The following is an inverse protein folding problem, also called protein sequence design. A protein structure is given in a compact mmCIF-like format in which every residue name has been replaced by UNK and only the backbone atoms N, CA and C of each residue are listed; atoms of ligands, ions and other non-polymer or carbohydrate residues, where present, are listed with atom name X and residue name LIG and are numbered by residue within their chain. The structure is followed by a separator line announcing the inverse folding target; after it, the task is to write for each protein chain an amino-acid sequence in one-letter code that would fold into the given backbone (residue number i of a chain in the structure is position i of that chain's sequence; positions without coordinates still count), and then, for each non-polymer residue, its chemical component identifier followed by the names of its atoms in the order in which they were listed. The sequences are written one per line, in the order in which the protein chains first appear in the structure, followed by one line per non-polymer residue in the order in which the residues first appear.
data_IF_386887022516
#
_entry.id   IF_386887022516
#
_cell.length_a   1.000
_cell.length_b   1.000
_cell.length_c   1.000
_cell.angle_alpha   90.00
_cell.angle_beta   90.00
_cell.angle_gamma   90.00
#
_symmetry.space_group_name_H-M   'P 1'
#
loop_
_entity.id
_entity.type
_entity.pdbx_description
1 polymer ?
#
# COMPACT_ATOMS: atom_id res chain seq x y z
N UNK A 1 -41.01 -58.12 -46.63
CA UNK A 1 -40.18 -58.58 -46.00
C UNK A 1 -39.20 -57.68 -47.12
N UNK A 2 -37.54 -56.91 -47.23
CA UNK A 2 -37.23 -56.57 -45.84
C UNK A 2 -37.11 -55.20 -45.19
N UNK A 3 -36.84 -54.77 -44.42
CA UNK A 3 -35.96 -55.57 -42.84
C UNK A 3 -34.94 -53.96 -42.98
N UNK A 4 -34.60 -53.06 -41.88
CA UNK A 4 -33.72 -53.05 -41.05
C UNK A 4 -32.34 -52.71 -41.37
N UNK A 5 -31.90 -51.50 -40.90
CA UNK A 5 -30.69 -51.43 -40.17
C UNK A 5 -30.92 -49.88 -40.07
N UNK A 6 -30.86 -49.56 -39.14
CA UNK A 6 -30.04 -49.33 -37.25
C UNK A 6 -28.62 -49.79 -37.69
N UNK A 7 -27.73 -48.44 -37.80
CA UNK A 7 -26.97 -48.48 -37.04
C UNK A 7 -26.97 -47.44 -35.84
N UNK A 8 -26.62 -48.18 -34.42
CA UNK A 8 -26.46 -47.45 -33.78
C UNK A 8 -24.59 -46.71 -33.53
N UNK A 9 -24.48 -45.54 -32.68
CA UNK A 9 -23.00 -45.28 -32.62
C UNK A 9 -22.72 -43.82 -32.61
N UNK A 10 -22.94 -42.56 -31.76
CA UNK A 10 -22.47 -42.74 -30.96
C UNK A 10 -22.33 -41.86 -30.09
N UNK A 11 -23.02 -41.76 -28.65
CA UNK A 11 -22.87 -40.94 -27.73
C UNK A 11 -21.88 -39.53 -27.37
N UNK A 12 -21.79 -38.85 -28.07
CA UNK A 12 -21.39 -37.40 -28.11
C UNK A 12 -22.06 -36.50 -27.06
N UNK A 13 -22.45 -36.74 -26.06
CA UNK A 13 -22.55 -35.76 -25.03
C UNK A 13 -21.68 -35.00 -24.65
N UNK A 14 -21.11 -34.37 -25.47
CA UNK A 14 -19.59 -33.35 -24.60
C UNK A 14 -20.68 -32.53 -24.50
N UNK A 15 -20.43 -32.64 -22.85
CA UNK A 15 -20.80 -32.19 -21.73
C UNK A 15 -19.27 -30.89 -21.76
N UNK A 16 -19.52 -29.94 -22.59
CA UNK A 16 -18.57 -28.79 -22.25
C UNK A 16 -18.38 -28.53 -20.98
N UNK A 17 -17.46 -29.56 -20.20
CA UNK A 17 -16.74 -29.00 -19.35
C UNK A 17 -15.84 -28.03 -19.19
N UNK A 18 -16.59 -26.60 -19.05
CA UNK A 18 -15.27 -25.39 -19.47
C UNK A 18 -15.02 -25.63 -17.49
N UNK A 19 -13.51 -26.55 -18.15
CA UNK A 19 -12.76 -26.83 -17.13
C UNK A 19 -12.22 -25.54 -16.86
N UNK A 20 -12.87 -24.73 -15.55
CA UNK A 20 -11.93 -23.30 -15.46
C UNK A 20 -11.35 -24.01 -14.17
N UNK A 21 -10.20 -23.94 -14.82
CA UNK A 21 -8.79 -24.47 -13.53
C UNK A 21 -9.01 -23.62 -12.55
N UNK A 22 -9.45 -24.17 -11.46
CA UNK A 22 -9.23 -23.50 -10.50
C UNK A 22 -8.16 -22.53 -10.13
N UNK A 23 -7.95 -21.56 -10.27
CA UNK A 23 -6.78 -20.94 -9.82
C UNK A 23 -6.21 -20.77 -8.40
N UNK A 24 -5.57 -21.44 -7.65
CA UNK A 24 -5.44 -21.21 -6.27
C UNK A 24 -4.29 -20.31 -5.94
N UNK A 25 -4.79 -19.19 -5.07
CA UNK A 25 -3.51 -18.76 -4.53
C UNK A 25 -3.52 -18.44 -3.24
N UNK A 26 -2.46 -18.74 -2.78
CA UNK A 26 -2.03 -18.69 -1.43
C UNK A 26 -0.90 -17.42 -1.03
N UNK A 27 -1.77 -16.58 -0.04
CA UNK A 27 -0.41 -15.76 0.26
C UNK A 27 0.34 -16.39 1.79
N UNK A 28 1.55 -15.94 1.09
CA UNK A 28 2.43 -16.81 2.26
C UNK A 28 3.34 -15.31 2.57
N UNK A 29 3.96 -15.66 4.16
CA UNK A 29 4.51 -14.51 4.68
C UNK A 29 6.05 -15.17 5.03
N UNK A 30 6.93 -14.72 4.92
CA UNK A 30 8.44 -14.65 4.64
C UNK A 30 9.02 -13.23 5.45
N UNK A 31 10.08 -14.12 5.97
CA UNK A 31 11.24 -12.52 6.10
C UNK A 31 11.83 -11.84 5.10
N UNK A 32 12.13 -11.00 5.21
CA UNK A 32 13.04 -10.54 3.90
C UNK A 32 14.50 -11.45 3.50
N UNK A 33 14.66 -11.91 2.55
CA UNK A 33 15.62 -12.33 1.78
C UNK A 33 16.44 -12.06 1.07
N UNK A 34 17.63 -11.39 1.71
CA UNK A 34 18.75 -10.60 0.96
C UNK A 34 19.45 -11.38 -0.93
N UNK A 35 19.40 -13.16 -0.90
CA UNK A 35 19.47 -13.27 -1.49
C UNK A 35 18.46 -12.82 -3.03
N UNK A 36 17.12 -12.76 -3.15
CA UNK A 36 15.81 -12.47 -3.69
C UNK A 36 15.15 -11.24 -4.20
N UNK A 37 14.86 -10.75 -2.63
CA UNK A 37 14.20 -9.94 -2.48
C UNK A 37 14.51 -8.44 -3.23
N UNK A 38 15.89 -7.89 -3.16
CA UNK A 38 16.29 -6.77 -3.37
C UNK A 38 15.62 -6.19 -4.17
N UNK A 39 15.04 -6.43 -5.46
CA UNK A 39 14.87 -5.71 -7.02
C UNK A 39 13.36 -5.88 -6.26
N UNK A 40 12.48 -5.99 -5.95
CA UNK A 40 11.23 -6.13 -5.74
C UNK A 40 10.85 -5.16 -4.27
N UNK A 41 11.63 -5.11 -3.27
CA UNK A 41 11.88 -4.38 -2.69
C UNK A 41 12.25 -3.05 -2.96
N UNK A 42 13.09 -2.74 -3.83
CA UNK A 42 13.60 -1.44 -3.99
C UNK A 42 12.23 -1.19 -4.98
N UNK A 43 11.73 -1.48 -5.55
CA UNK A 43 10.71 -1.11 -6.16
C UNK A 43 9.09 -0.42 -5.39
N UNK A 44 9.58 -1.67 -4.91
CA UNK A 44 8.59 -1.08 -3.25
C UNK A 44 8.83 0.19 -2.68
N UNK A 45 9.56 0.66 -2.20
CA UNK A 45 10.20 2.03 -1.93
C UNK A 45 10.53 2.67 -2.73
N UNK A 46 10.41 2.48 -3.97
CA UNK A 46 10.46 3.35 -4.81
C UNK A 46 9.31 4.02 -5.08
N UNK A 47 8.42 3.13 -5.06
CA UNK A 47 6.77 4.00 -4.95
C UNK A 47 6.65 4.04 -4.25
N UNK A 48 6.77 4.13 -2.96
CA UNK A 48 6.54 4.47 -1.88
C UNK A 48 6.89 6.37 -1.55
N UNK A 49 8.31 6.34 -2.32
CA UNK A 49 8.54 7.65 -2.06
C UNK A 49 8.55 8.23 -3.48
N UNK A 50 7.91 7.98 -4.72
CA UNK A 50 8.01 7.53 -5.88
C UNK A 50 8.96 9.29 -6.28
N UNK A 51 8.55 10.30 -6.79
CA UNK A 51 9.82 11.02 -7.43
C UNK A 51 10.46 11.81 -7.01
N UNK A 52 10.55 11.20 -5.38
CA UNK A 52 11.75 11.65 -4.24
C UNK A 52 12.93 10.50 -3.89
N UNK A 53 12.09 9.32 -4.44
CA UNK A 53 12.94 8.28 -4.28
C UNK A 53 15.04 8.50 -5.00
N UNK A 54 15.18 8.87 -5.58
CA UNK A 54 16.30 8.97 -5.82
C UNK A 54 17.10 10.00 -4.59
N UNK A 55 16.32 11.25 -4.39
CA UNK A 55 17.39 11.51 -3.20
C UNK A 55 17.55 11.03 -1.94
N UNK A 56 16.55 10.29 -1.54
CA UNK A 56 16.52 9.11 -0.13
C UNK A 56 17.19 7.87 -0.57
N UNK A 57 18.26 7.97 -1.68
CA UNK A 57 18.77 6.79 -1.61
C UNK A 57 18.40 5.36 -1.57
N UNK A 58 17.53 5.00 -2.05
CA UNK A 58 16.60 3.57 -2.00
C UNK A 58 17.34 2.71 -2.06
N UNK A 59 18.20 2.60 -3.07
CA UNK A 59 19.20 1.62 -2.62
C UNK A 59 19.97 0.93 -1.28
N UNK A 60 20.44 1.97 -0.59
CA UNK A 60 21.11 1.99 0.59
C UNK A 60 20.30 1.91 1.50
N UNK A 61 18.85 1.82 1.67
CA UNK A 61 17.50 1.87 1.82
C UNK A 61 17.17 0.78 2.53
N UNK A 62 17.32 0.11 0.68
CA UNK A 62 16.92 -1.84 0.73
C UNK A 62 17.90 -2.09 1.10
N UNK A 63 19.36 -2.03 0.89
CA UNK A 63 20.30 -2.95 1.84
C UNK A 63 20.18 -2.85 3.40
N UNK A 64 19.65 -1.82 3.64
CA UNK A 64 19.91 -1.63 5.52
C UNK A 64 18.64 -2.67 5.98
N UNK A 65 16.93 -2.79 4.62
CA UNK A 65 15.85 -3.33 5.33
C UNK A 65 16.40 -4.97 4.82
N UNK A 66 16.85 -5.33 4.24
CA UNK A 66 17.82 -6.80 3.80
C UNK A 66 18.69 -6.85 4.72
N UNK A 67 19.61 -5.99 5.66
CA UNK A 67 20.35 -6.56 6.71
C UNK A 67 19.60 -6.48 8.03
N UNK A 68 18.32 -6.65 8.09
CA UNK A 68 18.08 -6.73 9.56
C UNK A 68 17.61 -8.10 9.14
N UNK A 69 18.19 -8.38 10.78
CA UNK A 69 17.63 -9.81 10.86
C UNK A 69 16.68 -10.67 11.84
N UNK A 70 15.76 -9.65 11.83
CA UNK A 70 14.49 -10.05 13.39
C UNK A 70 13.16 -9.35 12.57
N UNK A 71 13.57 -7.85 12.25
CA UNK A 71 12.66 -7.46 11.86
C UNK A 71 12.01 -7.07 10.18
N UNK A 72 10.71 -7.20 10.07
CA UNK A 72 10.20 -7.33 9.03
C UNK A 72 9.91 -8.64 8.55
N UNK A 73 8.38 -8.02 7.35
CA UNK A 73 7.74 -9.67 7.22
C UNK A 73 7.76 -9.13 5.27
N UNK A 74 7.57 -10.12 4.75
CA UNK A 74 7.07 -9.70 2.96
C UNK A 74 6.08 -10.45 3.23
N UNK A 75 5.13 -10.45 1.25
CA UNK A 75 4.60 -11.51 1.32
C UNK A 75 4.86 -12.03 -0.10
N UNK A 76 4.64 -13.58 -0.47
CA UNK A 76 4.80 -13.97 -1.70
C UNK A 76 3.64 -14.79 -1.85
N UNK A 77 3.22 -15.12 -3.00
CA UNK A 77 2.41 -16.37 -4.00
C UNK A 77 2.63 -17.18 -4.30
N UNK A 78 4.33 -17.33 -4.64
CA UNK A 78 4.79 -18.40 -5.46
C UNK A 78 6.15 -18.82 -4.72
N UNK A 79 5.92 -18.49 -3.53
CA UNK A 79 6.73 -19.12 -2.56
C UNK A 79 8.45 -18.82 -2.03
N UNK A 80 9.35 -19.12 -1.67
CA UNK A 80 10.13 -18.24 -1.16
C UNK A 80 11.43 -17.73 -1.87
N UNK A 81 11.61 -18.39 -3.61
CA UNK A 81 12.03 -17.89 -4.11
C UNK A 81 11.37 -16.56 -5.39
N UNK A 82 10.43 -16.21 -5.18
CA UNK A 82 9.48 -15.36 -5.79
C UNK A 82 9.60 -13.98 -5.25
N UNK A 83 9.21 -13.16 -6.05
CA UNK A 83 9.54 -12.02 -5.96
C UNK A 83 8.28 -11.39 -4.52
N UNK A 84 8.51 -10.49 -3.55
CA UNK A 84 7.55 -10.19 -2.96
C UNK A 84 6.71 -9.33 -3.25
N UNK A 85 5.33 -9.69 -2.88
CA UNK A 85 4.33 -8.25 -3.26
C UNK A 85 3.64 -7.36 -2.30
N UNK A 86 4.10 -7.42 -1.09
CA UNK A 86 4.13 -6.73 0.09
C UNK A 86 5.49 -6.63 0.66
N UNK A 87 5.74 -5.49 1.50
CA UNK A 87 6.81 -5.26 2.81
C UNK A 87 6.06 -4.59 3.73
N UNK A 88 6.51 -4.83 4.67
CA UNK A 88 6.38 -4.39 6.22
C UNK A 88 7.59 -4.33 6.92
N UNK A 89 8.04 -3.44 7.59
CA UNK A 89 9.03 -3.46 8.40
C UNK A 89 9.03 -1.83 9.35
N UNK A 90 9.98 -2.02 10.17
CA UNK A 90 10.61 -0.78 11.08
C UNK A 90 12.12 -0.69 11.49
N UNK A 91 12.54 0.75 11.10
CA UNK A 91 13.65 0.61 11.29
C UNK A 91 14.17 1.93 12.52
N UNK A 92 15.31 1.46 13.01
CA UNK A 92 15.73 2.40 14.24
C UNK A 92 16.66 3.49 13.71
N UNK A 93 15.62 4.83 13.96
CA UNK A 93 16.44 6.16 13.15
C UNK A 93 17.87 6.36 13.59
N UNK A 94 17.70 6.33 14.88
CA UNK A 94 18.84 6.28 15.78
C UNK A 94 19.98 5.45 15.57
N UNK A 95 19.43 4.08 15.84
CA UNK A 95 20.73 3.30 15.31
C UNK A 95 21.22 3.39 13.86
N UNK A 96 20.64 3.72 13.49
CA UNK A 96 21.10 4.02 11.90
C UNK A 96 21.50 5.08 11.19
N UNK A 97 21.45 6.36 12.14
CA UNK A 97 21.23 7.77 12.03
C UNK A 97 22.55 8.01 11.19
N UNK A 98 24.00 7.28 10.97
CA UNK A 98 24.80 7.55 9.69
C UNK A 98 24.52 6.97 8.64
N UNK A 99 23.45 5.89 8.72
CA UNK A 99 23.16 5.43 7.04
C UNK A 99 22.79 6.27 6.47
N UNK A 100 23.15 6.57 5.10
CA UNK A 100 23.06 7.70 4.15
C UNK A 100 21.20 7.99 3.88
N UNK A 101 20.78 6.99 3.47
CA UNK A 101 18.83 7.13 3.85
C UNK A 101 18.64 7.25 4.75
N UNK A 102 18.65 6.98 6.09
CA UNK A 102 18.06 7.53 6.95
C UNK A 102 18.41 8.54 7.49
N UNK A 103 19.64 9.42 7.31
CA UNK A 103 19.87 10.52 7.39
C UNK A 103 19.42 11.63 6.05
N UNK A 104 19.33 11.03 4.89
CA UNK A 104 17.87 11.55 4.04
C UNK A 104 16.82 12.03 4.28
N UNK A 105 16.08 10.73 4.66
CA UNK A 105 14.86 10.38 4.88
C UNK A 105 14.77 11.18 6.36
N UNK A 106 15.44 11.43 7.59
CA UNK A 106 15.21 12.64 8.62
C UNK A 106 15.32 13.93 8.06
N UNK A 107 16.17 14.03 7.40
CA UNK A 107 16.26 15.74 6.88
C UNK A 107 14.95 16.20 6.08
N UNK A 108 14.77 15.15 4.93
CA UNK A 108 13.59 15.07 4.04
C UNK A 108 12.17 15.36 5.25
N UNK A 109 12.07 14.81 5.90
CA UNK A 109 10.99 14.79 6.79
C UNK A 109 10.82 16.27 7.49
N UNK A 110 12.26 16.64 7.88
CA UNK A 110 12.00 17.80 8.56
C UNK A 110 11.81 18.97 7.87
N UNK A 111 12.07 19.47 6.52
CA UNK A 111 12.03 20.30 5.44
C UNK A 111 10.61 20.10 4.72
N UNK A 112 10.22 19.10 4.73
CA UNK A 112 8.52 19.00 4.29
C UNK A 112 7.66 19.63 5.42
N UNK A 113 8.35 19.30 6.77
CA UNK A 113 7.13 20.00 8.21
C UNK A 113 7.53 21.02 7.96
N UNK A 114 9.12 21.94 7.95
CA UNK A 114 9.11 23.32 8.06
C UNK A 114 8.26 23.99 7.42
N UNK A 115 8.09 23.55 6.23
CA UNK A 115 7.11 23.79 4.83
C UNK A 115 5.62 23.63 5.04
N UNK A 116 5.45 23.01 6.05
CA UNK A 116 3.84 22.56 5.71
C UNK A 116 3.31 22.25 7.39
N UNK A 117 3.80 22.07 8.35
CA UNK A 117 3.42 22.28 9.68
C UNK A 117 4.08 22.09 10.64
N UNK A 118 4.60 23.51 11.31
CA UNK A 118 5.74 24.04 11.82
C UNK A 118 5.22 23.53 13.44
N UNK A 119 4.59 23.13 14.32
CA UNK A 119 4.13 22.59 15.33
C UNK A 119 4.71 21.21 15.05
N UNK A 120 4.64 20.00 13.86
CA UNK A 120 4.81 18.99 13.73
C UNK A 120 6.57 18.96 13.58
N UNK A 121 6.84 20.30 12.89
CA UNK A 121 8.31 20.38 12.63
C UNK A 121 8.97 20.41 14.15
N UNK A 122 8.41 21.21 15.05
CA UNK A 122 9.33 21.53 16.59
C UNK A 122 9.35 20.23 16.82
N UNK A 123 8.06 19.03 17.00
CA UNK A 123 8.34 17.99 17.65
C UNK A 123 8.86 17.16 16.89
N UNK A 124 9.23 16.83 15.76
CA UNK A 124 9.91 15.92 14.86
C UNK A 124 11.61 16.23 15.32
N UNK A 125 11.86 17.92 15.61
CA UNK A 125 12.83 18.20 15.37
C UNK A 125 13.43 17.62 16.81
N UNK A 126 12.76 18.25 17.87
CA UNK A 126 13.28 17.36 19.34
C UNK A 126 13.37 15.79 19.46
N UNK A 127 12.49 15.13 18.67
CA UNK A 127 12.71 13.77 18.65
C UNK A 127 14.01 13.18 17.74
N UNK A 128 14.41 13.91 16.79
CA UNK A 128 15.90 13.08 16.40
C UNK A 128 16.86 13.81 17.46
N UNK A 129 16.49 14.89 17.63
CA UNK A 129 17.90 15.86 18.66
C UNK A 129 18.15 14.84 19.87
N UNK A 130 17.41 13.78 20.79
CA UNK A 130 17.68 13.00 21.34
C UNK A 130 18.38 11.74 21.41
N UNK A 131 19.08 11.31 22.09
CA UNK A 131 20.28 10.63 22.38
C UNK A 131 19.02 9.14 22.55
N UNK A 132 17.95 8.99 23.29
CA UNK A 132 17.37 7.44 24.27
C UNK A 132 16.13 7.67 23.60
N UNK A 133 15.37 8.58 22.79
CA UNK A 133 14.10 8.57 22.33
C UNK A 133 13.98 7.31 20.85
N UNK A 134 13.95 6.33 20.83
CA UNK A 134 13.91 5.51 19.96
C UNK A 134 12.42 6.01 18.89
N UNK A 135 12.93 6.71 17.63
CA UNK A 135 11.99 6.61 16.50
C UNK A 135 12.36 5.79 15.91
N UNK A 136 11.16 4.67 15.54
CA UNK A 136 10.76 3.75 14.34
C UNK A 136 10.23 4.25 13.18
N UNK A 137 10.82 4.16 11.90
CA UNK A 137 10.36 4.59 10.84
C UNK A 137 10.05 2.85 10.20
N UNK A 138 8.85 3.59 9.87
CA UNK A 138 7.49 2.06 9.20
C UNK A 138 7.41 2.30 7.82
N UNK A 139 8.05 1.52 7.07
CA UNK A 139 7.61 1.31 5.92
C UNK A 139 6.77 0.11 5.53
N UNK A 140 5.78 0.44 5.33
CA UNK A 140 4.78 -0.05 4.90
C UNK A 140 4.34 -0.13 3.20
N UNK A 141 4.44 -0.94 1.89
CA UNK A 141 4.01 -0.93 1.23
C UNK A 141 3.49 -1.82 -0.04
N UNK A 142 2.87 -2.03 -0.47
CA UNK A 142 2.56 -2.84 -1.10
C UNK A 142 1.71 -2.97 -2.48
N UNK A 143 2.21 -4.44 -3.87
CA UNK A 143 1.03 -3.77 -4.84
C UNK A 143 -0.07 -3.85 -4.82
N UNK A 144 -1.16 -2.78 -5.23
CA UNK A 144 -2.23 -2.23 -5.58
C UNK A 144 -3.22 -3.27 -5.41
N UNK A 145 -3.24 -4.13 -6.65
CA UNK A 145 -4.20 -5.10 -5.69
C UNK A 145 -3.96 -6.53 -5.15
N UNK A 146 -2.81 -6.01 -3.93
CA UNK A 146 -2.78 -7.26 -2.68
C UNK A 146 -3.97 -6.49 -2.17
N UNK A 147 -4.67 -7.72 -1.38
CA UNK A 147 -6.10 -7.67 -0.89
C UNK A 147 -5.80 -6.96 0.53
N UNK A 148 -6.61 -6.02 1.13
CA UNK A 148 -6.47 -5.46 2.48
C UNK A 148 -6.68 -6.48 3.71
N UNK A 149 -7.07 -7.83 3.42
CA UNK A 149 -7.06 -8.90 4.21
C UNK A 149 -5.91 -9.41 5.03
N UNK A 150 -4.76 -8.96 4.07
CA UNK A 150 -3.45 -9.69 4.53
C UNK A 150 -2.95 -8.47 5.61
N UNK A 151 -3.21 -7.31 5.80
CA UNK A 151 -2.86 -6.12 6.42
C UNK A 151 -2.58 -6.32 8.15
N UNK A 152 -3.74 -7.09 8.28
CA UNK A 152 -4.00 -7.34 9.97
C UNK A 152 -2.84 -8.58 10.60
N UNK A 153 -2.76 -9.43 9.94
CA UNK A 153 -1.87 -10.71 10.21
C UNK A 153 -0.70 -9.84 9.87
N UNK A 154 -0.19 -9.60 8.72
CA UNK A 154 1.34 -8.89 8.83
C UNK A 154 1.36 -7.59 9.99
N UNK A 155 0.31 -7.10 10.83
CA UNK A 155 0.83 -6.10 11.48
C UNK A 155 0.77 -6.77 12.86
N UNK A 156 0.28 -8.34 13.32
CA UNK A 156 0.13 -8.81 14.70
C UNK A 156 1.94 -9.62 14.28
N UNK A 157 2.66 -10.08 12.70
CA UNK A 157 4.07 -10.27 12.91
C UNK A 157 4.77 -9.72 13.05
N UNK A 158 4.41 -8.36 12.81
CA UNK A 158 5.88 -7.20 13.10
C UNK A 158 5.58 -6.60 14.21
N UNK A 159 4.64 -7.02 15.02
CA UNK A 159 4.65 -6.72 16.52
C UNK A 159 5.08 -7.80 17.74
N UNK A 160 5.17 -9.02 16.91
CA UNK A 160 5.36 -10.53 17.55
C UNK A 160 7.22 -10.42 17.24
N UNK A 161 7.77 -9.79 15.89
CA UNK A 161 8.99 -9.81 15.94
C UNK A 161 9.59 -8.45 16.32
N UNK A 162 9.20 -7.46 16.56
CA UNK A 162 9.77 -6.09 17.66
C UNK A 162 9.46 -6.70 18.47
N UNK A 163 8.83 -7.60 19.67
CA UNK A 163 8.81 -7.76 20.95
C UNK A 163 10.08 -9.35 21.08
N UNK A 164 10.02 -9.70 19.79
CA UNK A 164 11.47 -10.68 19.98
C UNK A 164 12.60 -10.32 19.83
N UNK A 165 12.69 -9.29 18.98
CA UNK A 165 14.12 -8.57 18.74
C UNK A 165 14.30 -7.54 19.96
N UNK A 166 13.23 -7.38 21.15
CA UNK A 166 13.65 -6.63 22.25
C UNK A 166 14.09 -7.41 23.13
N UNK A 167 13.42 -8.98 23.45
CA UNK A 167 13.54 -9.93 24.42
C UNK A 167 15.28 -10.09 23.97
N UNK A 168 15.00 -10.24 23.11
CA UNK A 168 16.63 -10.55 22.47
C UNK A 168 17.83 -9.34 22.23
N UNK A 169 17.55 -8.43 23.04
CA UNK A 169 18.52 -7.24 23.60
C UNK A 169 18.73 -6.19 22.49
N UNK A 170 17.88 -6.40 21.24
CA UNK A 170 18.04 -5.28 19.80
C UNK A 170 17.26 -4.07 20.26
N UNK A 171 17.43 -2.75 19.76
CA UNK A 171 17.28 -1.61 20.42
C UNK A 171 16.27 -1.65 19.91
N UNK A 172 14.56 -1.74 20.09
CA UNK A 172 13.80 -1.46 19.36
C UNK A 172 12.72 -1.31 20.18
N UNK A 173 13.07 -0.45 21.32
CA UNK A 173 12.18 0.08 21.88
C UNK A 173 11.43 1.64 21.91
N UNK A 174 11.01 1.63 20.69
CA UNK A 174 10.40 2.71 20.30
C UNK A 174 9.63 3.58 21.20
N UNK A 175 9.82 4.85 21.14
CA UNK A 175 8.73 5.84 22.23
C UNK A 175 7.59 6.17 21.01
N UNK A 176 8.14 6.35 19.73
CA UNK A 176 7.42 7.03 18.70
C UNK A 176 7.46 6.20 17.16
N UNK A 177 6.73 5.70 16.43
CA UNK A 177 6.46 5.48 15.08
C UNK A 177 6.22 6.66 13.90
N UNK A 178 6.91 6.57 13.17
CA UNK A 178 6.41 7.70 12.01
C UNK A 178 6.09 6.56 10.80
N UNK A 179 5.03 6.75 10.02
CA UNK A 179 4.59 5.85 9.37
C UNK A 179 5.09 6.34 8.02
N UNK A 180 5.20 6.50 6.73
CA UNK A 180 5.38 7.15 5.13
C UNK A 180 4.04 6.02 5.04
N UNK A 181 3.31 6.70 4.16
CA UNK A 181 2.74 6.24 3.06
C UNK A 181 2.50 7.22 1.95
N UNK A 182 1.62 6.96 1.02
CA UNK A 182 1.10 8.05 -0.38
C UNK A 182 -0.42 7.73 -0.82
N UNK A 183 -0.33 8.93 -0.72
CA UNK A 183 -1.68 9.11 -1.16
C UNK A 183 -2.40 9.92 -2.87
N UNK A 184 -3.32 9.28 -3.43
CA UNK A 184 -3.85 10.03 -4.32
C UNK A 184 -4.68 11.43 -4.24
N UNK A 185 -4.59 12.50 -4.77
CA UNK A 185 -5.59 13.77 -4.39
C UNK A 185 -6.48 13.89 -6.44
N UNK A 186 -7.53 13.81 -5.97
CA UNK A 186 -8.33 14.09 -7.52
C UNK A 186 -8.75 15.35 -7.13
N UNK A 187 -9.24 16.40 -7.82
CA UNK A 187 -10.46 17.77 -7.71
C UNK A 187 -11.42 17.09 -8.14
N UNK A 188 -12.71 17.82 -8.26
CA UNK A 188 -13.97 17.92 -8.42
C UNK A 188 -13.93 17.40 -10.05
N UNK A 189 -13.70 18.17 -11.36
CA UNK A 189 -13.71 17.31 -12.15
C UNK A 189 -12.84 16.29 -12.68
N UNK A 190 -11.55 15.62 -12.22
CA UNK A 190 -10.90 14.76 -11.99
C UNK A 190 -11.70 13.34 -11.92
N UNK A 191 -12.61 13.79 -10.73
CA UNK A 191 -13.52 12.79 -9.96
C UNK A 191 -14.85 12.25 -10.94
N UNK A 192 -15.36 13.34 -11.37
CA UNK A 192 -16.15 13.92 -12.38
C UNK A 192 -16.09 12.78 -13.69
N UNK A 193 -14.74 12.99 -14.05
CA UNK A 193 -14.45 12.38 -15.34
C UNK A 193 -13.85 10.95 -15.35
N UNK A 194 -13.71 10.61 -13.85
CA UNK A 194 -13.54 8.92 -13.84
C UNK A 194 -15.11 8.45 -13.61
N UNK A 195 -15.92 9.01 -13.06
CA UNK A 195 -17.28 8.68 -12.95
C UNK A 195 -17.70 8.38 -14.36
N UNK A 196 -17.52 9.45 -15.46
CA UNK A 196 -17.96 8.96 -16.56
C UNK A 196 -17.13 8.17 -17.48
N UNK A 197 -16.04 8.53 -17.36
CA UNK A 197 -15.68 6.90 -17.73
C UNK A 197 -15.94 5.14 -16.94
N UNK A 198 -16.30 5.33 -15.88
CA UNK A 198 -16.57 3.94 -15.51
C UNK A 198 -17.87 3.71 -16.45
N UNK A 199 -19.21 4.72 -16.17
CA UNK A 199 -19.90 4.62 -16.38
C UNK A 199 -20.14 4.32 -18.11
N UNK A 200 -19.27 5.14 -18.94
CA UNK A 200 -19.03 4.29 -20.21
C UNK A 200 -18.68 2.92 -20.80
N UNK A 201 -17.64 2.66 -19.83
CA UNK A 201 -16.81 1.49 -19.96
C UNK A 201 -18.29 0.19 -19.57
N UNK A 202 -19.35 0.77 -18.87
CA UNK A 202 -20.19 -0.35 -18.03
C UNK A 202 -21.67 -0.70 -19.50
N UNK A 203 -21.39 0.39 -20.23
CA UNK A 203 -22.70 -0.11 -21.28
C UNK A 203 -21.93 -1.07 -22.56
N UNK A 204 -22.30 -2.39 -22.96
CA UNK A 204 -22.11 -3.17 -23.76
C UNK A 204 -22.22 -2.70 -25.08
N UNK A 205 -21.92 -2.42 -25.76
CA UNK A 205 -22.10 -2.51 -27.26
C UNK A 205 -22.90 -3.78 -27.93
N UNK A 206 -24.66 -4.22 -27.56
CA UNK A 206 -25.15 -4.55 -28.32
C UNK A 206 -26.13 -3.32 -29.42
N UNK A 207 -25.57 -3.28 -30.49
CA UNK A 207 -26.75 -3.28 -31.72
C UNK A 207 -28.01 -3.82 -31.77
N UNK A 208 -28.97 -3.05 -31.02
CA UNK A 208 -30.15 -3.05 -31.95
C UNK A 208 -31.32 -2.62 -31.11
N UNK A 209 -32.11 -1.42 -31.90
CA UNK A 209 -32.79 -0.75 -31.76
C UNK A 209 -34.35 -1.44 -31.14
N UNK A 210 -34.21 -1.10 -29.54
CA UNK A 210 -35.73 -1.30 -28.73
C UNK A 210 -35.66 -0.08 -27.46
N UNK A 211 -37.11 0.09 -27.83
CA UNK A 211 -37.76 1.37 -26.78
C UNK A 211 -37.29 1.33 -25.48
N UNK A 212 -37.00 2.20 -24.88
CA UNK A 212 -37.22 3.06 -23.59
C UNK A 212 -38.62 2.02 -23.00
N UNK A 213 -38.08 1.51 -21.55
CA UNK A 213 -38.64 0.94 -20.32
C UNK A 213 -37.68 1.30 -18.63
N UNK A 214 -37.98 2.58 -18.45
CA UNK A 214 -37.86 2.89 -16.93
C UNK A 214 -38.21 1.61 -15.84
N UNK A 215 -37.44 0.80 -15.86
CA UNK A 215 -37.32 -0.25 -14.38
C UNK A 215 -36.22 -0.09 -13.46
N UNK A 216 -36.82 1.09 -12.31
CA UNK A 216 -35.71 0.97 -11.22
C UNK A 216 -35.85 -0.68 -10.47
N UNK A 217 -34.21 -0.64 -10.44
CA UNK A 217 -34.02 -1.64 -9.47
C UNK A 217 -32.36 -1.90 -9.28
N UNK A 218 -31.93 -2.94 -8.16
CA UNK A 218 -31.60 -1.89 -6.91
C UNK A 218 -30.07 -1.46 -6.85
N UNK A 219 -29.96 -0.92 -5.95
CA UNK A 219 -28.76 -0.47 -5.24
C UNK A 219 -28.08 -1.41 -4.97
N UNK A 220 -27.53 -1.93 -5.57
CA UNK A 220 -26.11 -2.65 -5.56
C UNK A 220 -24.63 -2.34 -5.01
N UNK A 221 -24.69 -2.07 -3.88
CA UNK A 221 -23.19 -2.20 -3.38
C UNK A 221 -22.27 -1.35 -4.08
N UNK A 222 -22.21 -0.60 -4.10
CA UNK A 222 -21.39 0.59 -4.15
C UNK A 222 -20.80 1.03 -3.52
N UNK A 223 -19.63 0.25 -2.49
CA UNK A 223 -19.21 1.11 -1.46
C UNK A 223 -19.45 2.85 -0.89
N UNK A 224 -20.37 3.41 -1.26
CA UNK A 224 -20.51 5.10 -1.43
C UNK A 224 -19.65 5.80 0.11
N UNK A 225 -18.24 5.21 0.18
CA UNK A 225 -17.01 6.19 0.63
C UNK A 225 -17.33 7.66 0.46
N UNK A 226 -18.47 8.62 1.57
CA UNK A 226 -18.42 9.83 0.62
C UNK A 226 -17.35 10.87 0.42
N UNK A 227 -17.53 11.57 -0.24
CA UNK A 227 -16.38 12.21 -0.86
C UNK A 227 -15.50 12.87 -0.02
N UNK A 228 -14.41 12.36 0.33
CA UNK A 228 -13.35 13.25 1.13
C UNK A 228 -13.46 14.82 1.33
N UNK A 229 -13.15 15.88 1.97
CA UNK A 229 -13.94 17.26 1.65
C UNK A 229 -12.75 17.79 1.29
N UNK A 230 -11.04 17.24 1.22
CA UNK A 230 -10.26 17.63 1.00
C UNK A 230 -9.81 16.65 -0.72
N UNK A 231 -10.28 16.34 -1.10
CA UNK A 231 -10.84 15.30 -2.67
C UNK A 231 -9.38 14.30 -2.42
N UNK A 232 -9.38 14.00 -0.95
CA UNK A 232 -7.31 13.12 -0.99
C UNK A 232 -8.46 11.76 -0.54
N UNK A 233 -7.72 10.86 -1.44
CA UNK A 233 -7.67 9.21 -1.04
C UNK A 233 -6.47 8.38 -1.18
N UNK A 234 -6.92 7.19 0.09
CA UNK A 234 -5.61 6.55 0.53
C UNK A 234 -5.49 5.57 -0.68
N UNK A 235 -4.27 5.63 -1.08
CA UNK A 235 -3.72 3.99 -1.92
C UNK A 235 -4.22 2.97 -0.78
N UNK A 236 -3.61 2.99 -0.03
CA UNK A 236 -3.90 1.85 2.09
C UNK A 236 -5.10 2.68 2.47
N UNK A 237 -6.10 1.77 2.34
CA UNK A 237 -6.88 2.11 3.35
C UNK A 237 -6.91 1.67 5.15
N UNK A 238 -5.96 0.75 5.26
CA UNK A 238 -5.03 1.02 6.64
C UNK A 238 -4.54 2.02 7.15
N UNK A 239 -4.46 2.98 6.21
CA UNK A 239 -3.68 4.69 6.36
C UNK A 239 -4.76 5.41 7.31
N UNK A 240 -6.17 5.13 6.85
CA UNK A 240 -6.57 5.85 7.58
C UNK A 240 -6.84 5.78 9.33
N UNK A 241 -6.52 4.55 9.61
CA UNK A 241 -6.53 3.76 11.11
C UNK A 241 -5.59 4.28 11.57
N UNK A 242 -4.24 4.51 11.00
CA UNK A 242 -2.69 4.92 11.69
C UNK A 242 -2.97 6.35 11.22
N UNK A 243 -3.55 7.02 10.44
CA UNK A 243 -4.05 8.49 10.82
C UNK A 243 -4.72 8.77 11.87
N UNK A 244 -5.66 8.33 12.32
CA UNK A 244 -7.12 8.36 13.08
C UNK A 244 -6.50 8.29 14.95
N UNK A 245 -4.81 7.72 14.68
CA UNK A 245 -4.31 7.16 15.83
C UNK A 245 -3.00 8.17 16.36
N UNK A 246 -2.43 9.04 15.14
CA UNK A 246 -1.53 9.87 14.84
C UNK A 246 -1.67 11.28 15.72
N UNK A 247 -0.40 11.41 16.37
CA UNK A 247 -0.39 12.70 16.92
C UNK A 247 -0.16 13.70 15.95
N UNK A 248 0.20 13.45 15.20
CA UNK A 248 0.33 14.49 13.67
C UNK A 248 0.24 13.88 12.38
N UNK A 249 -0.42 14.21 11.77
CA UNK A 249 -0.84 13.81 10.32
C UNK A 249 -0.71 14.75 9.19
N UNK A 250 0.24 14.54 8.23
CA UNK A 250 0.48 15.68 7.07
C UNK A 250 0.60 15.16 5.99
N UNK A 251 -0.03 15.70 5.23
CA UNK A 251 -0.01 15.11 3.73
C UNK A 251 0.36 16.24 2.76
N UNK A 252 1.04 16.03 1.79
CA UNK A 252 2.58 16.88 1.36
C UNK A 252 2.75 16.94 -0.16
N UNK A 253 3.33 17.60 -1.04
CA UNK A 253 3.25 17.36 -2.12
C UNK A 253 4.97 17.02 -2.35
N UNK A 254 5.26 15.74 -3.40
CA UNK A 254 6.46 15.30 -3.51
C UNK A 254 7.25 16.71 -3.41
N UNK A 255 8.67 16.88 -3.43
CA UNK A 255 9.43 18.32 -3.34
C UNK A 255 10.44 18.10 -5.01
N UNK A 256 10.72 16.83 -5.45
CA UNK A 256 11.12 17.22 -6.45
C UNK A 256 9.78 17.43 -7.51
N UNK A 257 10.27 18.26 -8.58
CA UNK A 257 9.66 18.86 -9.35
C UNK A 257 8.87 17.41 -10.51
N UNK A 258 7.41 17.80 -11.03
CA UNK A 258 7.07 16.89 -11.65
C UNK A 258 8.17 16.71 -13.31
N UNK A 259 8.43 15.34 -13.76
CA UNK A 259 9.13 15.58 -15.14
C UNK A 259 8.25 16.65 -16.59
N UNK A 260 9.54 17.51 -16.86
CA UNK A 260 8.54 18.12 -18.01
C UNK A 260 7.74 17.88 -18.43
N UNK A 261 7.88 16.66 -19.63
CA UNK A 261 6.90 16.31 -20.08
C UNK A 261 5.62 15.74 -19.34
N UNK A 262 5.62 15.84 -18.38
CA UNK A 262 4.12 15.19 -18.00
C UNK A 262 3.69 16.60 -16.98
N UNK A 263 4.25 17.76 -16.38
CA UNK A 263 3.93 19.16 -16.65
C UNK A 263 3.39 19.79 -17.85
N UNK A 264 3.84 19.45 -19.08
CA UNK A 264 2.90 19.92 -20.39
C UNK A 264 1.56 18.81 -20.78
N UNK A 265 1.64 17.85 -20.19
CA UNK A 265 0.58 16.72 -20.51
C UNK A 265 -0.37 16.60 -19.14
N UNK A 266 -0.13 16.96 -17.94
CA UNK A 266 -0.99 17.47 -16.88
C UNK A 266 -1.85 18.30 -17.44
N UNK A 267 -1.35 19.52 -18.00
CA UNK A 267 -1.94 20.51 -18.87
C UNK A 267 -2.75 20.76 -19.88
N UNK A 268 -2.85 19.17 -20.54
CA UNK A 268 -3.10 18.84 -21.61
C UNK A 268 -3.72 17.66 -21.42
N UNK A 269 -4.99 17.23 -21.27
CA UNK A 269 -6.28 15.82 -21.18
C UNK A 269 -5.56 14.56 -20.96
N UNK A 270 -4.59 14.85 -20.05
CA UNK A 270 -4.21 13.19 -19.75
C UNK A 270 -4.28 13.08 -18.44
N UNK A 271 -5.20 12.11 -18.28
CA UNK A 271 -5.67 11.31 -16.79
C UNK A 271 -3.95 10.92 -15.85
N UNK A 272 -3.93 11.32 -14.95
CA UNK A 272 -2.83 10.60 -14.21
C UNK A 272 -3.07 11.33 -12.64
N UNK A 273 -3.15 10.80 -11.77
CA UNK A 273 -3.39 10.85 -10.33
C UNK A 273 -2.28 11.78 -9.44
N UNK A 274 -2.75 12.73 -8.71
CA UNK A 274 -2.03 13.53 -8.12
C UNK A 274 -1.49 13.19 -6.94
N UNK A 275 -0.63 11.93 -7.23
CA UNK A 275 0.45 11.71 -5.96
C UNK A 275 0.92 12.41 -5.03
N UNK A 276 0.31 12.22 -3.86
CA UNK A 276 1.47 13.17 -2.55
C UNK A 276 1.86 12.41 -1.94
N UNK A 277 2.58 12.36 -0.65
CA UNK A 277 3.39 11.64 0.61
C UNK A 277 2.61 11.74 1.57
N UNK A 278 1.87 11.06 2.32
CA UNK A 278 1.86 11.30 4.19
C UNK A 278 2.99 10.70 4.88
N UNK A 279 2.73 11.44 5.88
CA UNK A 279 3.57 11.13 6.95
C UNK A 279 2.56 11.17 8.32
N UNK A 280 2.58 10.30 9.16
CA UNK A 280 1.97 9.78 10.78
C UNK A 280 3.24 9.92 11.23
N UNK A 281 2.86 10.84 12.41
CA UNK A 281 3.49 10.33 13.86
C UNK A 281 2.82 9.56 14.86
N UNK A 282 2.94 8.62 15.14
CA UNK A 282 2.51 7.83 16.16
C UNK A 282 3.37 7.52 17.72
N UNK A 283 2.65 8.07 19.02
CA UNK A 283 2.78 7.60 19.78
C UNK A 283 3.01 6.51 20.21
N UNK A 284 3.71 5.58 20.83
CA UNK A 284 3.99 3.94 21.51
C UNK A 284 5.27 3.31 20.10
N UNK A 285 5.29 2.16 20.30
CA UNK A 285 6.14 1.42 19.67
C UNK A 285 5.46 -0.33 19.06
N UNK A 286 6.00 -1.34 19.89
CA UNK A 286 5.39 -2.48 19.48
C UNK A 286 4.11 -2.81 19.86
N UNK A 287 3.61 -2.34 21.08
CA UNK A 287 2.34 -2.77 21.59
C UNK A 287 1.61 -1.81 20.48
N UNK A 288 1.56 -0.78 20.01
CA UNK A 288 1.08 0.43 19.22
C UNK A 288 0.67 0.00 17.79
N UNK A 289 1.89 -0.97 17.57
CA UNK A 289 1.64 -1.62 16.08
C UNK A 289 0.64 -2.77 15.78
N UNK A 290 0.96 -3.47 17.09
CA UNK A 290 -0.46 -4.60 17.53
C UNK A 290 -1.78 -4.41 17.58
N UNK A 291 -1.94 -3.11 18.23
CA UNK A 291 -3.30 -2.25 18.77
C UNK A 291 -3.78 -1.86 17.56
N UNK A 292 -3.23 -1.23 16.42
CA UNK A 292 -3.36 -0.70 14.78
C UNK A 292 -3.70 -2.05 14.16
N UNK A 293 -2.96 -2.96 14.58
CA UNK A 293 -3.50 -4.49 13.81
C UNK A 293 -4.64 -4.84 14.68
N UNK A 294 -5.30 -5.19 15.56
CA UNK A 294 -6.50 -5.17 16.13
C UNK A 294 -7.58 -4.30 15.27
N UNK A 295 -7.23 -3.24 15.35
CA UNK A 295 -8.54 -2.09 14.89
C UNK A 295 -8.74 -2.76 13.44
N UNK A 296 -7.52 -2.71 12.65
CA UNK A 296 -7.72 -3.29 11.28
C UNK A 296 -8.56 -4.75 11.05
N UNK A 297 -7.70 -5.49 12.15
CA UNK A 297 -8.70 -6.95 12.08
C UNK A 297 -9.99 -7.26 12.45
N UNK A 298 -10.70 -5.89 12.83
CA UNK A 298 -12.02 -6.03 13.12
C UNK A 298 -12.57 -5.01 11.85
N UNK A 299 -12.18 -4.24 11.13
CA UNK A 299 -12.58 -3.64 9.70
C UNK A 299 -12.45 -4.77 8.67
N UNK A 300 -11.51 -5.26 8.34
CA UNK A 300 -11.03 -6.16 7.53
C UNK A 300 -10.87 -8.05 7.79
N UNK A 301 -10.87 -8.07 8.74
CA UNK A 301 -10.61 -9.55 9.49
C UNK A 301 -11.79 -10.26 9.02
N UNK A 302 -13.03 -9.60 8.89
CA UNK A 302 -14.38 -10.59 8.24
C UNK A 302 -14.32 -10.61 6.57
N UNK A 303 -13.92 -11.71 6.45
CA UNK A 303 -14.24 -12.46 4.83
C UNK A 303 -14.18 -13.79 5.08
#
# INVERSE_FOLDING_TARGET
MPKRKQDSDDDGNESSSSDVSLVDVSFEFFDPNPNVDYHAIKRLLTQLFQRDAEQLHTHELTELVLAQPTVGTTIKTDGIESDPFALFTVLNMHLHHQNTSVKAIANYLLSVTEAHDPPFHATLKALFSQSEAHVGLVLCERLVNMPVQVVPPMYNMLADEVKWANADGEPYQFTHLIFISRVYHLSEEEESQLANKASARRRPETNSSVKKQKKQRPEAEQNEMARPADGVYPFHPEDDIVSKAALHSLTYPYVSPLPPLVQETRSRDTFGLDIRGRMMLVVGGGEMIRDLGGRMATLYGTG
#
